data_IF_942401079500
#
_entry.id   IF_942401079500
#
_cell.length_a   1.000
_cell.length_b   1.000
_cell.length_c   1.000
_cell.angle_alpha   90.00
_cell.angle_beta   90.00
_cell.angle_gamma   90.00
#
_symmetry.space_group_name_H-M   'P 1'
#
loop_
_entity.id
_entity.type
_entity.pdbx_description
1 polymer ?
#
# COMPACT_ATOMS: atom_id res chain seq x y z
N UNK A 1 4.62 -17.42 0.11
CA UNK A 1 5.44 -16.11 -0.15
C UNK A 1 7.42 -16.27 -0.26
N UNK A 2 7.61 -17.31 -0.07
CA UNK A 2 9.05 -18.18 -0.67
C UNK A 2 9.25 -17.64 -2.19
N UNK A 3 8.08 -18.13 -3.05
CA UNK A 3 8.27 -18.05 -4.52
C UNK A 3 8.76 -16.58 -4.87
N UNK A 4 8.04 -15.41 -4.26
CA UNK A 4 9.09 -13.94 -4.59
C UNK A 4 10.49 -13.82 -4.19
N UNK A 5 10.66 -14.78 -2.83
CA UNK A 5 12.07 -14.27 -2.04
C UNK A 5 13.14 -15.43 -3.38
N UNK A 6 12.46 -16.34 -4.11
CA UNK A 6 13.50 -17.29 -4.48
C UNK A 6 13.57 -16.70 -6.14
N UNK A 7 12.51 -16.04 -6.90
CA UNK A 7 12.75 -15.22 -7.95
C UNK A 7 13.68 -13.70 -7.36
N UNK A 8 13.28 -13.29 -6.48
CA UNK A 8 14.15 -12.49 -6.40
C UNK A 8 16.22 -12.70 -5.76
N UNK A 9 16.18 -14.09 -5.53
CA UNK A 9 17.50 -14.58 -4.53
C UNK A 9 17.69 -13.71 -3.26
N UNK A 10 16.33 -13.91 -2.53
CA UNK A 10 16.56 -13.43 -1.18
C UNK A 10 16.16 -14.53 -0.33
N UNK A 11 16.61 -14.47 0.68
CA UNK A 11 16.58 -15.97 2.00
C UNK A 11 15.03 -15.11 2.41
N UNK A 12 14.38 -16.03 2.53
CA UNK A 12 12.94 -16.14 3.36
C UNK A 12 12.96 -15.80 4.65
N UNK A 13 13.60 -16.63 5.14
CA UNK A 13 13.89 -16.64 6.49
C UNK A 13 14.45 -15.39 7.05
N UNK A 14 14.73 -14.25 5.89
CA UNK A 14 14.79 -12.68 6.42
C UNK A 14 13.92 -11.88 6.58
N UNK A 15 12.98 -12.41 5.82
CA UNK A 15 11.64 -11.57 6.03
C UNK A 15 11.04 -11.14 7.08
N UNK A 16 10.96 -9.34 6.81
CA UNK A 16 10.91 -8.82 8.21
C UNK A 16 9.02 -8.32 7.90
N UNK A 17 8.53 -8.35 8.78
CA UNK A 17 6.71 -7.95 8.77
C UNK A 17 6.63 -7.15 9.77
N UNK A 18 7.56 -6.57 10.88
CA UNK A 18 7.43 -6.44 11.69
C UNK A 18 8.65 -5.35 12.32
N UNK A 19 8.74 -4.42 12.70
CA UNK A 19 9.72 -3.74 12.92
C UNK A 19 9.59 -1.99 14.00
N UNK A 20 10.73 -1.64 14.64
CA UNK A 20 10.57 -0.84 15.45
C UNK A 20 10.30 0.43 14.65
N UNK A 21 9.38 1.31 15.50
CA UNK A 21 9.23 2.80 15.20
C UNK A 21 10.67 3.13 15.20
N UNK A 22 10.73 4.59 13.89
CA UNK A 22 12.12 4.99 13.97
C UNK A 22 12.01 6.56 14.95
N UNK A 23 12.82 6.32 15.76
CA UNK A 23 12.88 7.50 16.74
C UNK A 23 14.31 8.49 15.55
N UNK A 24 13.46 9.57 16.06
CA UNK A 24 13.89 10.93 14.96
C UNK A 24 14.68 11.06 15.54
N UNK A 25 16.15 11.34 15.14
CA UNK A 25 17.18 12.08 16.17
C UNK A 25 17.24 13.85 16.07
N UNK A 26 17.11 14.62 17.35
CA UNK A 26 16.99 15.58 17.23
C UNK A 26 17.64 16.69 16.87
N UNK A 27 19.16 15.66 16.20
CA UNK A 27 20.05 16.62 15.52
C UNK A 27 19.75 17.05 14.00
N UNK A 28 18.58 16.54 13.78
CA UNK A 28 18.17 16.70 12.18
C UNK A 28 17.17 18.06 12.15
N UNK A 29 17.60 19.29 11.51
CA UNK A 29 16.80 20.52 11.07
C UNK A 29 15.72 19.81 9.99
N UNK A 30 14.65 18.80 10.34
CA UNK A 30 13.45 18.53 10.19
C UNK A 30 12.48 20.06 10.03
N UNK A 31 12.28 20.12 8.04
CA UNK A 31 11.14 21.17 8.00
C UNK A 31 9.88 20.19 8.16
N UNK A 32 8.77 21.18 8.61
CA UNK A 32 7.69 21.08 8.56
C UNK A 32 6.91 20.05 7.58
N UNK A 33 7.52 20.11 6.56
CA UNK A 33 6.75 18.93 5.61
C UNK A 33 7.55 17.85 5.37
N UNK A 34 8.88 17.77 6.07
CA UNK A 34 9.24 16.25 6.25
C UNK A 34 8.72 15.89 7.37
N UNK A 35 8.58 16.84 8.55
CA UNK A 35 7.32 16.29 9.47
C UNK A 35 6.19 15.27 9.18
N UNK A 36 5.22 15.65 8.17
CA UNK A 36 4.30 15.71 7.63
C UNK A 36 4.40 14.69 6.44
N UNK A 37 5.26 14.36 5.90
CA UNK A 37 5.22 13.14 4.73
C UNK A 37 6.02 12.11 5.83
N UNK A 38 6.63 12.26 6.26
CA UNK A 38 7.58 10.84 6.68
C UNK A 38 7.16 10.39 8.29
N UNK A 39 6.08 11.16 8.98
CA UNK A 39 5.35 10.50 9.97
C UNK A 39 4.79 9.29 10.45
N UNK A 40 4.16 8.78 9.29
CA UNK A 40 3.21 7.91 9.24
C UNK A 40 4.34 6.56 9.07
N UNK A 41 5.28 6.81 8.24
CA UNK A 41 6.69 5.82 7.82
C UNK A 41 7.41 5.96 9.27
N UNK A 42 7.47 6.86 10.13
CA UNK A 42 8.78 6.99 11.48
C UNK A 42 7.70 6.02 12.36
N UNK A 43 6.24 5.96 12.37
CA UNK A 43 5.75 5.65 13.20
C UNK A 43 5.21 4.13 13.27
N UNK A 44 5.18 3.39 11.76
CA UNK A 44 4.96 2.60 11.04
C UNK A 44 5.75 1.23 11.76
N UNK A 45 4.87 0.27 12.41
CA UNK A 45 5.88 -0.69 12.85
C UNK A 45 5.36 -2.34 12.59
N UNK A 46 4.60 -2.12 11.72
CA UNK A 46 4.22 -3.58 10.78
C UNK A 46 3.62 -3.07 9.11
N UNK A 47 3.69 -4.79 8.49
CA UNK A 47 2.48 -4.29 7.86
C UNK A 47 1.06 -4.57 8.02
N UNK A 48 0.50 -3.61 7.59
CA UNK A 48 -1.04 -3.64 7.82
C UNK A 48 -1.98 -4.66 6.52
N UNK A 49 -2.22 -5.70 7.13
CA UNK A 49 -3.24 -6.94 6.12
C UNK A 49 -4.50 -7.15 6.05
N UNK A 50 -5.06 -5.94 6.94
CA UNK A 50 -6.37 -5.30 6.55
C UNK A 50 -6.93 -4.42 5.16
N UNK A 51 -5.49 -3.94 4.73
CA UNK A 51 -4.94 -3.41 3.03
C UNK A 51 -4.57 -4.29 1.98
N UNK A 52 -4.74 -5.72 2.34
CA UNK A 52 -4.44 -6.45 1.28
C UNK A 52 -5.57 -6.69 0.62
N UNK A 53 -5.36 -6.92 -1.20
CA UNK A 53 -6.23 -7.10 -2.27
C UNK A 53 -6.95 -7.93 -1.79
N UNK A 54 -7.22 -9.18 -0.76
CA UNK A 54 -7.70 -10.25 -1.05
C UNK A 54 -9.28 -9.80 -0.88
N UNK A 55 -10.34 -10.26 -2.11
CA UNK A 55 -11.79 -10.44 -1.33
C UNK A 55 -12.54 -8.38 -2.20
N UNK A 56 -11.33 -8.41 -2.62
CA UNK A 56 -11.56 -6.80 -2.99
C UNK A 56 -13.16 -6.79 -4.20
N UNK A 57 -13.95 -5.89 -3.55
CA UNK A 57 -14.96 -5.76 -4.70
C UNK A 57 -15.11 -4.83 -5.07
N UNK A 58 -14.73 -3.95 -6.47
CA UNK A 58 -14.60 -2.52 -6.62
C UNK A 58 -16.01 -2.05 -6.37
N UNK A 59 -17.02 -2.65 -6.33
CA UNK A 59 -18.47 -1.50 -6.70
C UNK A 59 -18.62 -1.11 -4.64
N UNK A 60 -18.05 -2.56 -4.03
CA UNK A 60 -17.95 -1.68 -2.20
C UNK A 60 -17.10 -0.43 -2.23
N UNK A 61 -15.59 -1.15 -3.02
CA UNK A 61 -14.79 0.16 -2.74
C UNK A 61 -15.00 1.77 -3.46
N UNK A 62 -16.16 1.62 -4.94
CA UNK A 62 -16.52 2.78 -5.07
C UNK A 62 -17.80 3.62 -4.14
N UNK A 63 -17.86 2.47 -3.53
CA UNK A 63 -19.28 3.15 -2.26
C UNK A 63 -18.71 4.27 -1.28
N UNK A 64 -17.29 3.21 -0.71
CA UNK A 64 -16.54 3.78 0.12
C UNK A 64 -16.00 5.18 -0.54
N UNK A 65 -15.20 5.48 -1.56
CA UNK A 65 -14.92 6.50 -1.99
C UNK A 65 -15.80 7.67 -2.18
N UNK A 66 -17.00 7.10 -2.67
CA UNK A 66 -18.09 8.32 -2.20
C UNK A 66 -18.17 9.13 -1.27
N UNK A 67 -18.14 7.93 -0.21
CA UNK A 67 -18.58 8.30 1.34
C UNK A 67 -17.10 9.27 1.88
N UNK A 68 -16.00 8.57 1.41
CA UNK A 68 -14.64 9.29 1.99
C UNK A 68 -14.31 10.89 0.73
N UNK A 69 -14.37 10.43 -0.27
CA UNK A 69 -14.00 11.46 -1.22
C UNK A 69 -14.75 12.58 -1.90
N UNK A 70 -16.47 12.21 -2.18
CA UNK A 70 -17.16 13.05 -2.69
C UNK A 70 -17.57 12.03 -3.64
N UNK A 71 -18.56 12.11 -4.58
CA UNK A 71 -19.14 11.03 -6.08
C UNK A 71 -18.04 12.00 -6.97
N UNK A 72 -18.05 12.70 -7.09
CA UNK A 72 -17.08 13.29 -8.56
C UNK A 72 -15.84 12.49 -8.34
N UNK A 73 -14.94 12.67 -7.39
CA UNK A 73 -13.53 11.81 -6.97
C UNK A 73 -13.61 10.58 -7.27
N UNK A 74 -14.59 9.40 -6.32
CA UNK A 74 -14.79 8.93 -6.70
C UNK A 74 -15.77 8.15 -8.07
N UNK A 75 -15.81 8.65 -9.03
CA UNK A 75 -16.34 8.58 -9.96
C UNK A 75 -15.02 8.09 -11.14
N UNK A 76 -14.30 9.18 -10.66
CA UNK A 76 -12.95 9.60 -11.31
C UNK A 76 -11.66 8.42 -10.96
N UNK A 77 -11.74 8.02 -9.56
CA UNK A 77 -11.26 7.09 -9.07
C UNK A 77 -11.67 5.61 -10.10
N UNK A 78 -12.88 5.42 -9.81
CA UNK A 78 -13.47 4.59 -10.63
C UNK A 78 -13.17 3.82 -12.04
N UNK A 79 -13.46 5.25 -12.78
CA UNK A 79 -12.63 4.86 -14.27
C UNK A 79 -11.41 4.67 -14.45
N UNK A 80 -10.53 5.35 -13.58
CA UNK A 80 -9.01 5.32 -13.98
C UNK A 80 -8.70 3.81 -13.19
N UNK A 81 -9.62 2.93 -12.24
CA UNK A 81 -9.45 1.71 -11.57
C UNK A 81 -9.28 0.82 -12.81
N UNK A 82 -10.80 0.81 -13.42
CA UNK A 82 -11.60 0.41 -14.05
C UNK A 82 -10.65 -0.08 -15.46
N UNK A 83 -9.75 1.05 -15.78
CA UNK A 83 -9.13 0.82 -16.90
C UNK A 83 -8.23 0.52 -17.26
N UNK A 84 -7.17 -0.11 -15.63
CA UNK A 84 -6.03 -0.50 -15.81
C UNK A 84 -6.38 -1.45 -14.72
N UNK A 85 -7.70 -2.51 -14.69
CA UNK A 85 -8.47 -3.65 -14.93
C UNK A 85 -8.01 -4.93 -15.35
N UNK A 86 -7.82 -4.27 -16.61
CA UNK A 86 -7.32 -5.29 -17.80
C UNK A 86 -5.59 -6.05 -17.53
N UNK A 87 -5.22 -4.99 -16.79
CA UNK A 87 -3.78 -4.89 -16.91
C UNK A 87 -3.12 -5.87 -15.22
N UNK A 88 -4.10 -5.41 -14.61
CA UNK A 88 -3.64 -5.89 -12.81
C UNK A 88 -3.96 -7.47 -13.65
N UNK A 89 -5.11 -7.62 -13.94
CA UNK A 89 -5.32 -9.16 -14.38
C UNK A 89 -4.68 -10.45 -14.55
N UNK A 90 -4.81 -9.56 -15.71
CA UNK A 90 -3.27 -9.97 -16.37
C UNK A 90 -1.74 -10.68 -15.73
N UNK A 91 -1.31 -9.38 -14.98
CA UNK A 91 -0.42 -9.95 -13.99
C UNK A 91 -0.42 -10.43 -13.03
N UNK A 92 -1.77 -10.07 -12.08
CA UNK A 92 -1.96 -11.06 -11.63
C UNK A 92 -2.08 -12.56 -11.74
N UNK A 93 -2.59 -12.96 -12.72
CA UNK A 93 -2.85 -14.41 -13.45
C UNK A 93 -1.49 -14.90 -13.71
N UNK A 94 -0.43 -14.28 -13.57
CA UNK A 94 0.84 -14.70 -14.21
C UNK A 94 1.72 -14.34 -12.41
N UNK A 95 1.13 -13.98 -11.49
CA UNK A 95 2.00 -13.82 -10.31
C UNK A 95 2.61 -14.75 -9.55
N UNK A 96 4.20 -14.85 -9.58
CA UNK A 96 5.16 -16.00 -8.91
C UNK A 96 4.72 -16.43 -7.42
#
# INVERSE_FOLDING_TARGET
>A
MSKLCDVCGMDPRLLCYEWEATVIPNDKLLTPRHLSFMSGLWSSTSIDRSKASRGLNMATKHEEWKVGFGPLVADALYRHAEKAMADYEYLRSRRV
#
